data_IF_161105618258
#
_entry.id   IF_161105618258
#
_cell.length_a   1.000
_cell.length_b   1.000
_cell.length_c   1.000
_cell.angle_alpha   90.00
_cell.angle_beta   90.00
_cell.angle_gamma   90.00
#
_symmetry.space_group_name_H-M   'P 1'
#
loop_
_entity.id
_entity.type
_entity.pdbx_description
1 polymer ?
#
# COMPACT_ATOMS: atom_id res chain seq x y z
N UNK A 1 1.18 -25.64 -10.62
CA UNK A 1 0.06 -26.00 -9.40
C UNK A 1 -0.87 -25.25 -9.37
N UNK A 2 -1.87 -25.53 -8.85
CA UNK A 2 -2.96 -24.26 -8.54
C UNK A 2 -2.91 -23.76 -7.33
N UNK A 3 -2.74 -22.51 -7.49
CA UNK A 3 -2.50 -21.63 -6.81
C UNK A 3 -3.23 -20.37 -6.35
N UNK A 4 -3.59 -20.06 -5.20
CA UNK A 4 -4.38 -18.74 -4.39
C UNK A 4 -3.81 -18.00 -3.24
N UNK A 5 -4.44 -16.38 -3.38
CA UNK A 5 -3.83 -15.55 -2.95
C UNK A 5 -4.58 -15.65 -1.00
N UNK A 6 -3.99 -15.13 -0.20
CA UNK A 6 -4.72 -14.87 0.75
C UNK A 6 -6.21 -13.87 0.56
N UNK A 7 -7.23 -14.47 1.33
CA UNK A 7 -8.29 -13.34 0.90
C UNK A 7 -8.36 -12.43 1.75
N UNK A 8 -8.72 -11.14 1.13
CA UNK A 8 -8.89 -9.88 1.71
C UNK A 8 -10.59 -9.43 1.83
N UNK A 9 -11.07 -8.75 2.98
CA UNK A 9 -12.31 -8.51 3.37
C UNK A 9 -12.37 -6.54 2.33
N UNK A 10 -13.33 -6.87 2.05
CA UNK A 10 -13.33 -5.22 1.35
C UNK A 10 -15.57 -5.49 1.18
N UNK A 11 -16.06 -4.41 2.05
CA UNK A 11 -17.85 -4.18 2.42
C UNK A 11 -17.95 -5.60 2.38
N UNK A 12 -18.93 -6.49 1.99
CA UNK A 12 -19.43 -7.46 2.00
C UNK A 12 -19.03 -8.84 1.97
N UNK A 13 -17.57 -8.63 0.74
CA UNK A 13 -17.06 -9.51 0.60
C UNK A 13 -15.83 -10.21 0.48
N UNK A 14 -15.38 -11.27 0.56
CA UNK A 14 -14.12 -11.90 0.54
C UNK A 14 -13.18 -12.02 -0.79
N UNK A 15 -12.25 -11.25 -0.95
CA UNK A 15 -11.68 -11.03 -2.60
C UNK A 15 -10.60 -12.10 -2.01
N UNK A 16 -10.17 -12.99 -3.63
CA UNK A 16 -9.24 -13.74 -3.61
C UNK A 16 -8.58 -13.66 -4.59
N UNK A 17 -7.07 -13.75 -5.66
CA UNK A 17 -7.14 -14.11 -6.80
C UNK A 17 -7.00 -16.26 -6.52
N UNK A 18 -7.14 -16.81 -7.92
CA UNK A 18 -6.82 -18.18 -8.14
C UNK A 18 -6.53 -18.43 -9.02
N UNK A 19 -5.39 -19.53 -9.28
CA UNK A 19 -5.28 -20.16 -10.51
C UNK A 19 -5.29 -21.47 -10.51
N UNK A 20 -5.57 -21.70 -11.99
CA UNK A 20 -5.92 -23.54 -11.87
C UNK A 20 -4.80 -24.25 -12.14
N UNK A 21 -3.55 -23.33 -12.66
CA UNK A 21 -2.15 -23.94 -12.50
C UNK A 21 -1.62 -23.31 -13.83
N UNK A 22 -2.46 -23.88 -14.45
CA UNK A 22 -2.12 -23.22 -16.46
C UNK A 22 -2.53 -22.12 -17.11
N UNK A 23 -3.51 -21.29 -15.97
CA UNK A 23 -3.91 -20.12 -16.90
C UNK A 23 -2.64 -18.65 -16.62
N UNK A 24 -3.00 -18.54 -17.77
CA UNK A 24 -1.90 -16.95 -18.02
C UNK A 24 -2.01 -15.61 -16.87
N UNK A 25 -2.84 -15.91 -16.72
CA UNK A 25 -3.60 -14.77 -15.44
C UNK A 25 -4.19 -15.50 -14.68
N UNK A 26 -3.74 -14.86 -13.19
CA UNK A 26 -4.68 -15.55 -12.16
C UNK A 26 -6.70 -14.75 -12.12
N UNK A 27 -7.34 -15.79 -11.68
CA UNK A 27 -8.87 -14.82 -11.81
C UNK A 27 -8.94 -14.15 -10.64
N UNK A 28 -9.90 -13.10 -9.91
CA UNK A 28 -10.01 -12.70 -9.09
C UNK A 28 -11.54 -13.23 -8.78
N UNK A 29 -11.74 -13.39 -7.85
CA UNK A 29 -12.31 -14.42 -7.14
C UNK A 29 -13.11 -13.68 -5.60
N UNK A 30 -14.73 -14.10 -5.43
CA UNK A 30 -15.54 -12.70 -4.58
C UNK A 30 -16.07 -14.03 -3.82
N UNK A 31 -16.09 -14.28 -2.19
CA UNK A 31 -17.53 -14.66 -1.86
C UNK A 31 -17.50 -14.40 -0.34
N UNK A 32 -18.57 -14.41 -0.04
CA UNK A 32 -19.81 -13.87 1.06
C UNK A 32 -18.97 -14.35 2.42
N UNK A 33 -18.44 -15.47 2.40
CA UNK A 33 -18.19 -16.26 3.51
C UNK A 33 -16.75 -16.94 3.34
N UNK A 34 -15.71 -17.00 4.86
CA UNK A 34 -14.76 -17.81 4.15
C UNK A 34 -14.97 -19.13 4.51
N UNK A 35 -16.50 -19.35 5.31
CA UNK A 35 -16.82 -20.77 5.51
C UNK A 35 -17.40 -21.83 4.49
N UNK A 36 -17.82 -20.55 3.44
CA UNK A 36 -17.72 -20.98 1.99
C UNK A 36 -17.21 -22.30 1.30
N UNK A 37 -17.45 -23.49 0.85
CA UNK A 37 -16.77 -24.08 0.07
C UNK A 37 -17.19 -24.54 -1.13
N UNK A 38 -15.90 -24.40 -1.85
CA UNK A 38 -15.62 -24.62 -2.83
C UNK A 38 -15.03 -23.19 -3.79
N UNK A 39 -14.64 -23.24 -5.20
CA UNK A 39 -14.33 -21.42 -5.55
C UNK A 39 -15.47 -20.55 -5.62
N UNK A 40 -15.26 -19.57 -5.20
CA UNK A 40 -16.18 -18.48 -5.22
C UNK A 40 -16.65 -17.82 -6.35
N UNK A 41 -16.98 -16.81 -6.58
CA UNK A 41 -17.87 -16.30 -8.00
C UNK A 41 -16.97 -15.42 -8.53
N UNK A 42 -16.46 -15.16 -9.97
CA UNK A 42 -15.46 -14.95 -10.71
C UNK A 42 -16.39 -12.91 -10.39
N UNK A 43 -15.36 -12.31 -10.11
CA UNK A 43 -15.51 -10.94 -9.70
C UNK A 43 -14.59 -9.99 -11.02
N UNK A 44 -13.41 -10.54 -11.39
CA UNK A 44 -12.69 -9.70 -12.73
C UNK A 44 -11.59 -11.10 -13.25
N UNK A 45 -11.67 -11.46 -14.86
CA UNK A 45 -10.81 -12.09 -15.27
C UNK A 45 -10.07 -11.65 -16.71
N UNK A 46 -9.19 -10.85 -16.57
CA UNK A 46 -7.72 -10.45 -16.91
C UNK A 46 -7.64 -11.17 -18.05
N UNK A 47 -7.66 -12.80 -18.65
CA UNK A 47 -7.61 -13.69 -19.36
C UNK A 47 -8.52 -13.38 -20.62
N UNK A 48 -10.15 -12.48 -20.24
CA UNK A 48 -10.75 -12.03 -21.09
C UNK A 48 -10.12 -10.91 -21.84
N UNK A 49 -9.50 -10.38 -21.70
CA UNK A 49 -9.02 -9.03 -22.15
C UNK A 49 -8.52 -8.95 -23.05
N UNK A 50 -7.52 -9.64 -23.56
CA UNK A 50 -6.70 -10.17 -24.34
C UNK A 50 -6.80 -11.58 -25.08
N UNK A 51 -6.79 -11.48 -26.72
CA UNK A 51 -6.69 -12.76 -26.92
C UNK A 51 -5.13 -13.43 -26.67
N UNK A 52 -4.13 -13.11 -26.71
CA UNK A 52 -3.23 -13.89 -26.37
C UNK A 52 -2.71 -14.01 -25.00
N UNK A 53 -3.61 -13.37 -23.86
CA UNK A 53 -3.53 -13.15 -22.88
C UNK A 53 -2.27 -12.07 -21.74
N UNK A 54 -2.01 -11.89 -22.70
CA UNK A 54 -0.87 -11.00 -22.58
C UNK A 54 -1.29 -9.70 -21.54
N UNK A 55 -2.57 -9.38 -21.15
CA UNK A 55 -3.38 -8.28 -20.25
C UNK A 55 -2.89 -9.06 -18.75
N UNK A 56 -2.91 -7.98 -18.38
CA UNK A 56 -2.13 -7.89 -16.95
C UNK A 56 -3.09 -7.28 -15.81
N UNK A 57 -3.52 -7.39 -14.41
CA UNK A 57 -3.81 -6.63 -13.36
C UNK A 57 -2.56 -6.84 -12.19
N UNK A 58 -2.08 -5.38 -12.91
CA UNK A 58 -0.63 -4.86 -12.15
C UNK A 58 -0.87 -4.14 -10.40
N UNK A 59 -2.28 -3.10 -10.31
CA UNK A 59 -2.57 -2.95 -9.21
C UNK A 59 -4.02 -3.16 -8.75
N UNK A 60 -4.45 -2.43 -7.42
CA UNK A 60 -5.20 -2.76 -7.12
C UNK A 60 -5.89 -1.98 -6.08
N UNK A 61 -7.03 -0.92 -5.76
CA UNK A 61 -7.30 -0.07 -4.54
C UNK A 61 -8.69 -0.44 -4.62
N UNK A 62 -9.21 -0.93 -3.22
CA UNK A 62 -10.51 -0.91 -3.13
C UNK A 62 -10.95 0.74 -2.11
N UNK A 63 -12.19 1.25 -2.51
CA UNK A 63 -12.28 2.20 -1.08
C UNK A 63 -12.71 1.26 0.18
N UNK A 64 -12.64 2.44 0.80
CA UNK A 64 -12.44 2.14 2.75
C UNK A 64 -13.99 1.06 2.59
N UNK A 65 -14.71 1.48 2.01
CA UNK A 65 -16.42 0.91 2.09
C UNK A 65 -16.36 -0.15 1.11
N UNK A 66 -15.01 -0.88 0.27
CA UNK A 66 -15.35 -1.73 -0.49
C UNK A 66 -16.14 -1.54 -2.00
N UNK A 67 -16.87 -0.56 -1.96
CA UNK A 67 -18.10 -0.12 -2.95
C UNK A 67 -17.47 -0.01 -4.52
N UNK A 68 -16.19 0.01 -4.58
CA UNK A 68 -15.26 0.74 -6.28
C UNK A 68 -13.75 0.49 -5.77
N UNK A 69 -13.54 -1.33 -6.64
CA UNK A 69 -12.22 -1.21 -7.17
C UNK A 69 -11.65 -0.13 -8.11
N UNK A 70 -10.48 0.30 -7.80
CA UNK A 70 -9.75 0.67 -8.55
C UNK A 70 -8.74 -0.33 -9.27
N UNK A 71 -8.31 -0.32 -10.26
CA UNK A 71 -7.27 -1.60 -10.90
C UNK A 71 -6.74 -1.30 -12.05
N UNK A 72 -5.28 -1.29 -12.14
CA UNK A 72 -4.67 -1.10 -13.12
C UNK A 72 -3.98 -1.91 -14.65
N UNK A 73 -4.61 -1.78 -15.47
CA UNK A 73 -4.48 -3.00 -16.92
C UNK A 73 -3.02 -2.46 -17.34
N UNK A 74 -2.11 -3.47 -17.35
CA UNK A 74 -0.59 -3.55 -18.08
C UNK A 74 -1.02 -4.39 -19.43
N UNK A 75 -0.61 -3.63 -20.52
CA UNK A 75 -0.54 -4.82 -21.42
C UNK A 75 0.81 -5.37 -21.69
N UNK A 76 1.08 -6.59 -22.49
CA UNK A 76 2.35 -7.04 -22.70
C UNK A 76 3.54 -7.10 -22.19
N UNK A 77 3.71 -6.90 -20.70
CA UNK A 77 4.16 -6.43 -19.41
C UNK A 77 4.98 -5.07 -19.44
N UNK A 78 4.07 -4.17 -20.10
CA UNK A 78 4.80 -2.75 -19.94
C UNK A 78 4.55 -2.52 -18.61
N UNK A 79 5.15 -1.78 -18.38
CA UNK A 79 5.04 -0.68 -16.69
C UNK A 79 4.09 -0.18 -16.99
N UNK A 80 3.59 0.37 -18.09
CA UNK A 80 2.32 1.49 -18.53
C UNK A 80 1.23 0.74 -17.73
N UNK A 81 -0.04 1.52 -17.44
CA UNK A 81 -1.23 0.91 -16.60
C UNK A 81 -2.35 1.93 -17.39
N UNK A 82 -3.22 2.05 -17.92
CA UNK A 82 -4.68 2.43 -17.75
C UNK A 82 -5.28 2.08 -16.42
N UNK A 83 -5.62 2.34 -15.63
CA UNK A 83 -6.40 2.66 -14.25
C UNK A 83 -8.14 2.54 -14.80
N UNK A 84 -8.83 1.44 -14.11
CA UNK A 84 -10.25 1.23 -14.56
C UNK A 84 -10.71 0.88 -13.64
N UNK A 85 -12.14 1.31 -13.25
CA UNK A 85 -12.74 1.32 -12.05
C UNK A 85 -14.18 0.06 -12.37
N UNK A 86 -14.76 -1.07 -11.00
CA UNK A 86 -15.56 -1.38 -11.06
C UNK A 86 -16.06 -1.36 -9.55
N UNK A 87 -17.29 -1.34 -9.77
CA UNK A 87 -18.12 -1.84 -8.36
C UNK A 87 -17.84 -2.87 -8.12
N UNK A 88 -18.64 -3.15 -6.22
CA UNK A 88 -18.65 -4.44 -6.26
C UNK A 88 -19.24 -5.37 -6.76
N UNK A 89 -20.83 -4.51 -7.01
CA UNK A 89 -21.63 -5.87 -7.59
C UNK A 89 -21.12 -6.19 -9.30
N UNK A 90 -20.06 -6.03 -10.13
CA UNK A 90 -19.46 -6.02 -11.38
C UNK A 90 -19.65 -5.57 -12.31
N UNK A 91 -19.81 -3.99 -12.24
CA UNK A 91 -20.26 -3.37 -13.35
C UNK A 91 -19.11 -1.93 -13.33
N UNK A 92 -18.67 -2.19 -14.71
CA UNK A 92 -17.59 -1.65 -14.86
C UNK A 92 -18.31 0.12 -14.94
N UNK A 93 -17.20 1.21 -14.34
CA UNK A 93 -17.31 2.64 -14.39
C UNK A 93 -16.92 2.89 -15.75
N UNK A 94 -17.58 3.93 -16.30
CA UNK A 94 -17.17 5.07 -17.46
C UNK A 94 -15.82 5.54 -17.44
N UNK A 95 -15.57 6.04 -15.81
CA UNK A 95 -13.65 6.75 -15.94
C UNK A 95 -12.62 5.50 -16.06
N UNK A 96 -11.65 6.16 -16.33
CA UNK A 96 -10.48 5.97 -16.51
C UNK A 96 -9.14 6.92 -16.53
N UNK A 97 -8.48 6.00 -15.96
CA UNK A 97 -6.97 7.47 -16.11
C UNK A 97 -5.98 6.34 -16.61
N UNK A 98 -4.89 7.35 -17.95
CA UNK A 98 -4.02 6.58 -18.66
C UNK A 98 -2.98 7.24 -18.20
N UNK A 99 -1.59 6.67 -18.54
CA UNK A 99 -0.46 6.93 -18.99
C UNK A 99 0.24 6.39 -17.33
N UNK A 100 -0.37 5.38 -16.77
CA UNK A 100 -0.25 5.47 -15.26
C UNK A 100 1.12 4.44 -15.52
N UNK A 101 2.47 4.87 -14.44
CA UNK A 101 3.48 3.98 -14.53
C UNK A 101 4.02 4.53 -12.82
N UNK A 102 4.69 3.68 -11.91
CA UNK A 102 5.41 3.86 -10.87
C UNK A 102 4.51 5.00 -10.11
N UNK A 103 3.35 4.04 -9.90
CA UNK A 103 2.19 4.88 -9.37
C UNK A 103 1.49 4.05 -8.27
N UNK A 104 1.11 4.55 -6.84
CA UNK A 104 -0.11 3.96 -5.43
C UNK A 104 -1.51 4.91 -6.00
N UNK A 105 -2.53 4.07 -6.18
CA UNK A 105 -3.50 4.59 -5.67
C UNK A 105 -4.42 4.95 -4.04
N UNK A 106 -4.91 6.45 -4.18
CA UNK A 106 -5.36 6.20 -2.92
C UNK A 106 -6.99 7.31 -2.61
N UNK A 107 -7.46 6.32 -2.04
CA UNK A 107 -8.50 7.21 -2.20
C UNK A 107 -9.21 8.00 -1.14
N UNK A 108 -9.87 9.08 -1.45
CA UNK A 108 -10.77 9.49 -0.41
C UNK A 108 -11.35 8.87 0.14
N UNK A 109 -11.72 9.27 1.45
CA UNK A 109 -12.29 8.35 2.24
C UNK A 109 -14.05 8.51 2.01
N UNK A 110 -14.51 9.50 0.97
CA UNK A 110 -15.64 9.51 0.97
C UNK A 110 -16.05 9.03 -0.52
N UNK A 111 -15.16 8.57 -1.23
CA UNK A 111 -14.68 7.65 -2.24
C UNK A 111 -15.03 8.66 -3.55
N UNK A 112 -15.11 10.12 -3.56
CA UNK A 112 -15.26 10.91 -4.31
C UNK A 112 -14.27 11.30 -5.41
N UNK A 113 -12.75 10.57 -5.44
CA UNK A 113 -11.89 10.75 -6.17
C UNK A 113 -10.66 9.95 -5.64
N UNK A 114 -9.68 9.68 -6.27
CA UNK A 114 -8.52 8.51 -6.15
C UNK A 114 -7.01 9.74 -6.47
N UNK A 115 -5.94 9.57 -5.73
CA UNK A 115 -4.68 10.26 -6.00
C UNK A 115 -3.75 9.29 -6.54
N UNK A 116 -3.20 9.83 -7.40
CA UNK A 116 -2.63 8.79 -8.53
C UNK A 116 -1.20 9.79 -9.31
N UNK A 117 -0.19 8.80 -9.56
CA UNK A 117 1.06 9.69 -10.07
C UNK A 117 1.56 8.99 -11.27
N UNK A 118 1.76 10.22 -12.00
CA UNK A 118 2.27 9.88 -13.56
C UNK A 118 3.14 10.69 -13.90
N UNK A 119 3.78 10.70 -15.39
CA UNK A 119 4.23 11.45 -16.46
C UNK A 119 3.56 12.36 -16.40
N UNK A 120 4.18 13.71 -16.62
CA UNK A 120 3.49 15.00 -17.64
C UNK A 120 3.29 14.49 -18.90
N UNK A 121 4.17 14.41 -19.37
CA UNK A 121 4.32 14.15 -21.07
C UNK A 121 4.62 12.72 -21.45
N UNK A 122 3.35 12.84 -22.89
CA UNK A 122 2.59 11.71 -23.02
C UNK A 122 3.19 10.89 -23.93
N UNK A 123 4.63 11.09 -25.05
CA UNK A 123 5.21 10.96 -25.96
C UNK A 123 6.06 9.33 -25.91
N UNK A 124 5.84 8.66 -24.26
CA UNK A 124 6.51 7.35 -24.34
C UNK A 124 5.61 6.31 -23.96
N UNK A 125 4.20 6.55 -24.34
CA UNK A 125 3.29 5.69 -23.74
C UNK A 125 3.32 4.15 -24.26
N UNK A 126 4.14 3.79 -25.28
CA UNK A 126 3.79 2.93 -26.22
C UNK A 126 4.71 1.38 -25.07
N UNK A 127 6.13 2.09 -24.42
CA UNK A 127 6.71 0.93 -23.89
C UNK A 127 7.36 0.44 -24.72
N UNK A 128 7.81 1.38 -26.64
CA UNK A 128 9.19 1.18 -27.32
C UNK A 128 9.94 2.20 -27.22
N UNK A 129 9.41 3.44 -26.21
CA UNK A 129 10.54 4.94 -26.23
C UNK A 129 11.54 4.36 -25.09
N UNK A 130 13.03 4.55 -25.53
CA UNK A 130 14.20 4.43 -24.61
C UNK A 130 14.26 6.58 -23.69
N UNK A 131 13.13 7.09 -24.27
CA UNK A 131 13.21 8.45 -23.67
C UNK A 131 12.70 8.32 -22.30
N UNK A 132 14.05 9.44 -21.39
CA UNK A 132 13.87 9.40 -19.84
C UNK A 132 12.75 10.08 -19.42
N UNK A 133 12.10 9.05 -18.25
CA UNK A 133 10.75 9.71 -17.98
C UNK A 133 11.07 10.27 -16.54
N UNK A 134 10.39 11.86 -16.56
CA UNK A 134 11.55 12.63 -15.95
C UNK A 134 9.79 13.45 -15.40
N UNK A 135 10.11 14.56 -13.94
CA UNK A 135 8.87 14.96 -13.00
C UNK A 135 7.18 14.25 -12.54
N UNK A 136 8.12 12.93 -12.24
CA UNK A 136 6.85 11.65 -11.85
C UNK A 136 5.98 12.86 -10.91
N UNK A 137 4.62 13.42 -10.88
CA UNK A 137 3.79 14.20 -10.56
C UNK A 137 2.47 13.16 -9.40
N UNK A 138 1.91 14.23 -9.00
CA UNK A 138 0.89 13.98 -8.15
C UNK A 138 0.01 14.45 -8.89
N UNK A 139 -0.94 13.65 -9.00
CA UNK A 139 -2.54 14.05 -9.11
C UNK A 139 -3.53 13.68 -8.50
N UNK A 140 -5.08 14.62 -8.91
CA UNK A 140 -6.05 14.08 -7.95
C UNK A 140 -7.48 13.76 -9.41
N UNK A 141 -7.50 11.96 -9.41
CA UNK A 141 -8.89 12.01 -10.24
C UNK A 141 -10.05 11.99 -9.79
N UNK A 142 -10.96 12.90 -9.95
CA UNK A 142 -12.46 13.03 -9.51
C UNK A 142 -13.35 12.20 -10.28
N UNK A 143 -14.28 11.31 -9.00
CA UNK A 143 -15.11 10.25 -9.66
C UNK A 143 -16.12 11.09 -10.71
N UNK A 144 -16.33 10.17 -12.49
CA UNK A 144 -17.30 11.18 -13.09
C UNK A 144 -16.69 12.53 -14.06
N UNK A 145 -15.50 12.16 -14.02
CA UNK A 145 -14.83 13.43 -14.59
C UNK A 145 -13.92 12.57 -15.72
N UNK A 146 -13.89 13.67 -16.57
CA UNK A 146 -12.87 12.99 -18.02
C UNK A 146 -10.64 13.62 -17.25
N UNK A 147 -10.14 12.22 -17.75
CA UNK A 147 -8.92 12.68 -17.07
C UNK A 147 -8.14 13.78 -17.48
N UNK A 148 -8.35 14.56 -18.71
CA UNK A 148 -8.33 15.76 -18.98
C UNK A 148 -8.22 17.04 -17.78
N UNK A 149 -9.72 16.89 -16.88
CA UNK A 149 -10.28 17.07 -15.93
C UNK A 149 -9.01 17.30 -14.53
N UNK A 150 -8.02 16.52 -14.49
CA UNK A 150 -7.35 15.69 -13.62
C UNK A 150 -6.67 16.85 -12.69
N UNK A 151 -6.68 17.09 -11.79
CA UNK A 151 -5.96 18.11 -10.96
C UNK A 151 -4.52 17.58 -10.43
N UNK A 152 -3.77 18.82 -10.81
CA UNK A 152 -1.95 18.13 -10.32
C UNK A 152 -2.40 19.21 -8.80
N UNK A 153 -1.63 17.73 -8.06
CA UNK A 153 -2.02 18.31 -6.70
C UNK A 153 -0.28 18.33 -5.93
N UNK A 154 0.66 17.77 -6.45
CA UNK A 154 2.05 18.23 -6.60
C UNK A 154 3.18 17.62 -7.45
N UNK A 155 4.03 18.37 -7.63
CA UNK A 155 5.21 18.35 -8.47
C UNK A 155 6.55 18.73 -7.66
N UNK A 156 7.52 18.30 -8.36
CA UNK A 156 8.79 19.10 -8.13
C UNK A 156 9.79 19.22 -9.28
N UNK A 157 9.43 20.25 -10.01
CA UNK A 157 10.84 20.89 -10.49
C UNK A 157 12.14 20.91 -10.22
N UNK A 158 12.50 20.81 -9.43
CA UNK A 158 13.77 20.79 -9.26
C UNK A 158 14.08 19.56 -9.12
N UNK A 159 13.37 18.63 -9.29
CA UNK A 159 14.32 17.16 -8.87
C UNK A 159 13.76 16.48 -9.98
N UNK A 160 13.91 16.57 -11.41
CA UNK A 160 13.04 15.59 -12.23
C UNK A 160 13.41 13.98 -12.05
N UNK A 161 13.96 13.72 -11.86
CA UNK A 161 14.36 12.06 -11.49
C UNK A 161 13.61 11.67 -10.11
N UNK A 162 13.15 12.45 -9.18
CA UNK A 162 12.39 11.71 -8.13
C UNK A 162 10.92 11.17 -8.38
N UNK A 163 10.45 10.27 -7.82
CA UNK A 163 9.07 9.42 -7.31
C UNK A 163 8.56 10.20 -6.52
N UNK A 164 7.42 10.61 -7.44
CA UNK A 164 6.15 11.13 -6.10
C UNK A 164 5.09 10.06 -5.77
N UNK A 165 4.74 10.20 -4.74
CA UNK A 165 3.71 8.98 -4.73
C UNK A 165 2.54 9.63 -3.48
N UNK A 166 1.60 8.73 -3.52
CA UNK A 166 0.57 9.67 -2.18
C UNK A 166 -0.28 8.69 -1.69
N UNK A 167 -0.24 9.01 -0.43
CA UNK A 167 -1.15 7.88 0.55
C UNK A 167 -2.12 8.21 1.30
N UNK A 168 -3.35 8.68 1.40
CA UNK A 168 -4.51 8.80 2.77
C UNK A 168 -4.67 8.29 3.65
N UNK A 169 -4.08 8.52 4.52
CA UNK A 169 -4.48 8.20 6.25
C UNK A 169 -5.39 7.62 6.23
N UNK A 170 -5.77 6.27 7.43
CA UNK A 170 -7.02 5.22 7.60
C UNK A 170 -8.34 6.02 7.61
N UNK A 171 -7.76 7.08 8.39
CA UNK A 171 -9.23 8.14 9.18
C UNK A 171 -9.22 9.04 7.97
N UNK A 172 -8.65 9.18 6.71
CA UNK A 172 -9.13 10.04 5.81
C UNK A 172 -8.71 11.35 6.21
N UNK A 173 -7.86 11.92 7.29
CA UNK A 173 -7.58 12.85 7.10
C UNK A 173 -6.41 13.50 6.81
N UNK A 174 -5.03 12.81 6.89
CA UNK A 174 -3.55 13.05 5.71
C UNK A 174 -3.79 12.52 4.31
N UNK A 175 -3.24 13.50 3.84
CA UNK A 175 -2.73 13.09 2.36
C UNK A 175 -1.10 12.98 2.75
N UNK A 176 -0.54 12.19 2.37
CA UNK A 176 1.21 11.65 3.08
C UNK A 176 1.40 11.41 1.32
N UNK A 177 2.08 12.66 1.59
CA UNK A 177 3.32 12.55 -0.32
C UNK A 177 4.98 11.85 0.04
N UNK A 178 5.63 11.12 -0.33
CA UNK A 178 6.61 10.50 0.00
C UNK A 178 7.45 11.12 -1.80
N UNK A 179 7.93 11.13 -1.17
CA UNK A 179 9.74 11.86 -2.81
C UNK A 179 10.33 11.17 -2.51
N UNK A 180 10.69 9.74 -3.14
CA UNK A 180 11.70 8.89 -3.29
C UNK A 180 12.84 9.11 -4.42
N UNK A 181 13.93 9.02 -3.87
CA UNK A 181 14.72 8.92 -4.83
C UNK A 181 15.20 8.02 -5.65
N UNK A 182 15.53 8.12 -7.15
CA UNK A 182 16.00 6.80 -7.86
C UNK A 182 17.07 6.43 -7.66
N UNK A 183 17.87 7.09 -6.72
CA UNK A 183 19.17 6.66 -7.06
C UNK A 183 19.99 5.74 -5.43
N UNK A 184 19.00 5.96 -4.19
CA UNK A 184 18.88 5.67 -2.92
C UNK A 184 17.79 5.22 -2.50
N UNK A 185 18.10 4.46 -1.42
CA UNK A 185 16.71 3.67 -0.99
C UNK A 185 15.95 4.65 0.09
N UNK A 186 15.96 6.33 0.20
CA UNK A 186 15.57 6.87 0.87
C UNK A 186 14.69 7.97 0.17
N UNK A 187 13.95 8.30 1.17
CA UNK A 187 12.90 9.44 0.63
C UNK A 187 12.18 10.64 1.64
N UNK A 188 11.97 11.76 1.49
CA UNK A 188 11.22 12.74 1.91
C UNK A 188 9.70 12.38 2.21
N UNK A 189 9.04 12.75 2.96
CA UNK A 189 7.73 12.81 3.46
C UNK A 189 7.38 13.84 4.11
N UNK A 190 6.42 14.23 2.71
CA UNK A 190 5.33 15.36 3.46
C UNK A 190 3.79 14.80 3.86
N UNK A 191 3.25 15.64 4.75
CA UNK A 191 1.88 15.58 4.80
C UNK A 191 1.02 16.82 4.89
N UNK A 192 -0.32 16.69 4.38
CA UNK A 192 -1.37 17.65 4.08
C UNK A 192 -2.78 17.42 4.68
N UNK A 193 -3.14 18.24 5.65
CA UNK A 193 -4.51 17.76 6.41
C UNK A 193 -5.99 18.19 5.37
N UNK A 194 -6.24 17.60 4.91
CA UNK A 194 -7.36 17.24 3.42
C UNK A 194 -8.84 17.75 4.60
N UNK A 195 -8.73 17.45 6.22
CA UNK A 195 -9.88 18.51 7.12
C UNK A 195 -9.64 20.07 6.76
N UNK A 196 -8.07 20.46 6.34
CA UNK A 196 -8.58 21.90 6.29
C UNK A 196 -8.79 22.30 4.89
N UNK A 197 -8.85 21.12 4.09
CA UNK A 197 -8.98 21.35 2.74
C UNK A 197 -10.36 21.11 2.24
N UNK A 198 -11.08 22.46 1.51
CA UNK A 198 -12.41 22.09 1.08
C UNK A 198 -12.45 21.14 -0.20
N UNK A 199 -12.98 21.09 -1.30
CA UNK A 199 -13.01 20.65 -2.36
C UNK A 199 -11.44 20.78 -3.15
N UNK A 200 -10.94 19.38 -3.06
CA UNK A 200 -9.57 19.64 -4.33
C UNK A 200 -9.62 20.58 -5.58
N UNK A 201 -9.00 21.05 -5.46
CA UNK A 201 -9.11 22.43 -6.91
C UNK A 201 -7.73 22.41 -7.59
N UNK A 202 -6.94 22.28 -6.81
CA UNK A 202 -5.26 22.57 -7.14
C UNK A 202 -4.11 22.55 -6.31
N UNK A 203 -2.85 22.90 -6.77
CA UNK A 203 -1.90 22.51 -5.99
C UNK A 203 -2.11 22.23 -4.37
N UNK A 204 -1.57 21.46 -4.36
CA UNK A 204 -1.41 21.80 -2.28
C UNK A 204 0.14 21.78 -1.54
N UNK A 205 0.12 22.91 -0.54
CA UNK A 205 1.62 23.04 0.10
C UNK A 205 1.44 22.22 0.95
N UNK A 206 2.13 20.86 0.76
CA UNK A 206 2.48 19.77 2.24
C UNK A 206 3.33 20.43 3.10
N UNK A 207 2.76 19.76 4.26
CA UNK A 207 3.91 20.64 5.76
C UNK A 207 4.90 19.62 5.23
N UNK A 208 6.23 19.36 5.69
CA UNK A 208 7.62 18.65 6.03
C UNK A 208 7.19 17.58 7.35
N UNK A 209 7.43 16.41 7.33
CA UNK A 209 7.96 15.24 8.13
C UNK A 209 9.09 15.32 8.06
N UNK A 210 9.87 15.35 6.78
CA UNK A 210 11.22 14.28 6.89
C UNK A 210 11.42 15.00 5.67
N UNK A 211 12.35 16.46 5.19
CA UNK A 211 12.18 16.84 4.23
C UNK A 211 13.92 16.63 3.56
N UNK A 212 14.59 15.78 3.74
CA UNK A 212 15.50 15.14 3.61
C UNK A 212 15.71 13.73 2.94
N UNK A 213 16.40 13.84 1.96
CA UNK A 213 16.84 12.61 1.79
C UNK A 213 17.93 11.77 2.01
N UNK A 214 17.85 11.00 3.87
CA UNK A 214 18.59 10.79 4.22
C UNK A 214 18.40 9.32 5.46
N UNK A 215 17.79 9.27 5.17
CA UNK A 215 16.96 8.03 5.05
C UNK A 215 15.64 7.26 5.01
N UNK A 216 15.18 6.21 5.10
CA UNK A 216 13.79 5.61 4.84
C UNK A 216 13.01 5.79 5.66
N UNK A 217 11.82 6.09 5.55
CA UNK A 217 10.59 6.89 6.25
C UNK A 217 9.12 6.01 5.81
N UNK A 218 8.57 5.48 6.86
CA UNK A 218 7.34 4.58 6.29
C UNK A 218 6.30 5.36 7.30
N UNK A 219 5.38 5.60 6.64
CA UNK A 219 4.25 6.21 7.75
C UNK A 219 3.13 4.54 8.39
N UNK A 220 3.49 3.89 9.34
CA UNK A 220 2.50 3.23 9.94
C UNK A 220 0.95 3.51 10.65
N UNK A 221 1.10 4.42 11.08
CA UNK A 221 -0.44 4.99 11.87
C UNK A 221 -0.61 6.36 12.27
N UNK A 222 -1.24 6.87 13.07
CA UNK A 222 -0.81 7.98 13.61
C UNK A 222 -1.97 8.54 14.72
N UNK A 223 -2.10 9.16 15.49
CA UNK A 223 -2.89 9.45 16.17
C UNK A 223 -3.50 11.13 16.46
N UNK A 224 -4.00 11.59 17.25
CA UNK A 224 -4.66 12.82 16.87
C UNK A 224 -3.11 14.38 17.01
N UNK A 225 -2.11 13.66 17.97
CA UNK A 225 -0.65 14.62 18.08
C UNK A 225 0.51 13.94 17.07
N UNK A 226 0.43 13.00 17.02
CA UNK A 226 1.56 12.25 16.76
C UNK A 226 1.95 11.56 15.21
N UNK A 227 2.81 11.28 14.70
CA UNK A 227 2.91 10.24 13.61
C UNK A 227 4.20 9.28 13.81
N UNK A 228 3.06 8.14 13.61
CA UNK A 228 4.20 6.35 13.84
C UNK A 228 4.92 6.29 12.57
N UNK A 229 6.16 6.16 12.49
CA UNK A 229 7.81 6.31 11.33
C UNK A 229 8.38 4.67 11.63
N UNK A 230 7.96 3.76 10.74
CA UNK A 230 9.39 3.27 10.37
C UNK A 230 10.39 3.46 10.08
N UNK A 231 11.86 3.58 10.29
CA UNK A 231 12.85 4.49 9.61
C UNK A 231 14.10 3.49 10.31
N UNK A 232 15.14 4.01 9.30
CA UNK A 232 16.22 3.32 9.54
C UNK A 232 17.20 4.69 10.08
N UNK A 233 16.69 5.87 10.24
CA UNK A 233 17.42 6.77 10.47
C UNK A 233 18.27 6.95 12.04
N UNK A 234 19.67 6.80 11.72
CA UNK A 234 20.77 6.36 12.98
C UNK A 234 20.28 4.72 13.11
N UNK A 235 20.07 3.98 12.93
CA UNK A 235 19.52 2.41 13.09
C UNK A 235 19.20 1.75 11.85
N UNK A 236 20.60 1.12 11.45
CA UNK A 236 20.58 0.41 10.71
C UNK A 236 20.05 -0.86 10.56
N UNK A 237 19.29 -1.22 11.05
CA UNK A 237 18.27 -2.68 11.65
C UNK A 237 17.15 -1.84 11.77
N UNK A 238 16.88 -0.05 11.48
CA UNK A 238 15.55 -0.29 11.54
C UNK A 238 14.74 -0.03 12.57
N UNK A 239 14.14 1.35 13.70
CA UNK A 239 13.46 1.20 14.89
C UNK A 239 12.24 1.83 14.42
N UNK A 240 11.07 2.01 15.34
CA UNK A 240 10.24 2.66 15.06
C UNK A 240 10.21 3.81 15.98
N UNK A 241 9.37 4.85 15.46
CA UNK A 241 9.50 6.29 16.15
C UNK A 241 8.42 6.46 15.91
N UNK A 242 8.23 7.76 17.15
CA UNK A 242 7.01 8.79 17.05
C UNK A 242 7.47 10.22 16.44
N UNK A 243 6.90 11.07 15.86
CA UNK A 243 6.85 12.38 15.81
C UNK A 243 5.45 13.13 16.28
N UNK A 244 6.09 14.12 16.48
CA UNK A 244 4.88 14.78 17.18
C UNK A 244 4.67 15.90 15.98
N UNK A 245 3.12 16.36 15.97
CA UNK A 245 2.89 17.10 15.04
C UNK A 245 3.20 18.73 15.16
N UNK A 246 2.64 18.51 16.17
CA UNK A 246 2.55 20.20 16.94
C UNK A 246 4.06 20.64 16.88
N UNK A 247 5.50 19.89 17.19
CA UNK A 247 6.55 20.65 17.55
C UNK A 247 7.83 19.79 16.85
N UNK A 248 7.04 18.61 16.72
CA UNK A 248 8.05 17.99 15.34
C UNK A 248 9.15 16.97 17.02
N UNK A 249 8.99 17.22 17.99
CA UNK A 249 9.55 16.25 18.57
C UNK A 249 9.62 14.42 18.68
N UNK A 250 10.60 14.28 18.41
CA UNK A 250 10.88 13.05 17.87
C UNK A 250 11.65 11.51 19.17
N UNK A 251 11.02 10.51 19.07
CA UNK A 251 10.81 9.45 20.20
C UNK A 251 11.15 8.24 19.57
N UNK A 252 12.17 7.56 20.28
CA UNK A 252 11.89 5.96 19.75
C UNK A 252 10.54 5.05 20.85
N UNK A 253 9.86 4.30 19.96
CA UNK A 253 8.99 3.74 20.67
C UNK A 253 9.31 2.11 20.59
N UNK A 254 9.54 1.37 19.53
CA UNK A 254 10.47 0.74 19.71
C UNK A 254 12.16 0.56 18.84
N UNK A 255 13.21 0.64 20.02
CA UNK A 255 14.07 0.93 19.86
C UNK A 255 15.25 -0.26 18.56
N UNK A 256 16.44 0.81 17.76
CA UNK A 256 16.94 -0.35 17.08
C UNK A 256 17.50 -1.66 17.71
N UNK A 257 16.86 -2.98 17.63
CA UNK A 257 17.46 -4.12 17.52
C UNK A 257 19.00 -4.78 17.26
N UNK A 258 19.91 -4.91 17.51
CA UNK A 258 20.95 -4.99 16.54
C UNK A 258 21.24 -6.50 16.10
N UNK A 259 20.67 -7.81 16.37
CA UNK A 259 20.60 -8.82 15.60
C UNK A 259 19.64 -8.99 14.77
N UNK A 260 18.33 -8.23 14.65
CA UNK A 260 17.52 -8.72 13.74
C UNK A 260 16.74 -7.14 13.04
N UNK A 261 16.56 -7.20 11.67
CA UNK A 261 16.19 -6.62 10.94
C UNK A 261 14.71 -5.86 11.20
N UNK A 262 14.05 -4.72 11.74
CA UNK A 262 12.93 -4.61 12.15
C UNK A 262 11.90 -4.22 10.16
N UNK A 263 11.93 -5.32 9.94
CA UNK A 263 11.20 -4.83 8.32
C UNK A 263 9.92 -4.87 7.84
N UNK A 264 8.63 -5.07 8.98
CA UNK A 264 7.57 -4.51 8.81
C UNK A 264 6.35 -3.99 10.18
N UNK A 265 5.91 -2.99 10.21
CA UNK A 265 4.96 -3.00 11.15
C UNK A 265 3.49 -3.14 10.64
N UNK A 266 2.65 -3.46 11.37
CA UNK A 266 1.55 -3.34 10.90
C UNK A 266 0.19 -2.83 12.05
N UNK A 267 -0.43 -1.93 12.15
CA UNK A 267 -1.48 -1.72 13.04
C UNK A 267 -2.58 -3.06 12.84
N UNK A 268 -3.38 -3.45 13.72
CA UNK A 268 -4.38 -4.59 13.76
C UNK A 268 -5.13 -4.36 14.84
N UNK A 269 -6.27 -4.45 14.77
CA UNK A 269 -7.01 -4.72 16.53
C UNK A 269 -7.60 -3.49 17.33
N UNK A 270 -7.18 -2.74 16.45
CA UNK A 270 -7.61 -0.84 16.52
C UNK A 270 -5.98 -0.50 17.44
N UNK A 271 -5.67 -1.61 18.67
CA UNK A 271 -4.54 -1.08 19.56
C UNK A 271 -3.27 -1.91 19.68
N UNK A 272 -2.84 -2.98 18.84
CA UNK A 272 -1.96 -3.57 18.36
C UNK A 272 -0.85 -3.44 17.15
N UNK A 273 0.36 -3.59 17.57
CA UNK A 273 1.36 -3.45 16.13
C UNK A 273 1.71 -5.44 16.14
N UNK A 274 1.76 -5.48 14.86
CA UNK A 274 2.57 -6.57 14.42
C UNK A 274 3.49 -6.40 13.75
N UNK A 275 4.70 -7.00 14.65
CA UNK A 275 6.23 -6.03 13.95
C UNK A 275 6.58 -7.61 13.20
N UNK A 276 7.41 -7.66 12.47
CA UNK A 276 7.87 -8.46 11.14
C UNK A 276 9.44 -8.08 11.34
N UNK A 277 10.19 -9.30 11.88
CA UNK A 277 12.05 -9.09 11.65
C UNK A 277 11.81 -9.76 10.66
N UNK A 278 13.76 -9.50 10.26
CA UNK A 278 14.41 -10.65 9.78
C UNK A 278 15.62 -11.12 10.22
N UNK A 279 15.42 -11.77 10.59
CA UNK A 279 17.09 -12.38 11.43
C UNK A 279 17.73 -13.86 10.28
N UNK A 280 18.88 -13.94 10.16
CA UNK A 280 19.49 -14.90 9.58
C UNK A 280 18.89 -15.10 8.34
N UNK A 281 18.38 -14.14 7.51
CA UNK A 281 17.38 -14.31 6.37
C UNK A 281 15.28 -15.16 6.82
N UNK A 282 15.69 -14.93 7.81
CA UNK A 282 14.12 -16.07 8.51
C UNK A 282 13.46 -14.95 8.64
N UNK A 283 12.01 -14.98 8.32
CA UNK A 283 11.18 -14.22 8.85
C UNK A 283 10.68 -14.66 10.44
N UNK A 284 10.57 -13.34 11.27
CA UNK A 284 10.05 -14.09 12.75
C UNK A 284 9.23 -12.96 12.61
N UNK A 285 7.72 -13.15 13.49
CA UNK A 285 6.84 -11.98 13.59
C UNK A 285 6.80 -12.18 15.13
N UNK A 286 6.39 -10.89 15.78
CA UNK A 286 5.95 -10.45 17.05
C UNK A 286 4.97 -9.84 17.20
N UNK A 287 3.89 -10.27 17.72
CA UNK A 287 3.22 -9.78 18.73
C UNK A 287 2.96 -8.40 19.48
N UNK A 288 2.87 -7.13 19.33
CA UNK A 288 3.06 -6.36 20.10
C UNK A 288 1.58 -5.79 20.22
N UNK A 289 1.03 -5.89 21.95
CA UNK A 289 -0.04 -5.43 22.41
C UNK A 289 -0.48 -4.20 22.82
N UNK A 290 -1.00 -3.50 22.98
CA UNK A 290 -1.55 -2.04 23.44
C UNK A 290 -0.86 -1.27 23.18
N UNK A 291 -1.01 -0.42 21.91
CA UNK A 291 -0.47 1.21 22.02
C UNK A 291 -1.63 1.90 22.25
N UNK A 292 -1.54 2.34 23.67
CA UNK A 292 -2.55 3.82 23.92
C UNK A 292 -1.13 4.62 24.11
N UNK A 293 -1.27 5.54 23.80
CA UNK A 293 -0.07 6.95 24.63
C UNK A 293 1.49 6.19 24.26
N UNK A 294 1.64 5.35 23.78
CA UNK A 294 3.48 5.10 23.68
C UNK A 294 4.00 4.07 24.10
N UNK A 295 3.36 3.34 25.00
CA UNK A 295 3.88 2.66 26.09
C UNK A 295 2.94 0.92 25.63
N UNK A 296 4.60 0.49 25.63
CA UNK A 296 4.52 -1.34 25.16
C UNK A 296 4.37 -1.71 26.56
N UNK A 297 3.20 -2.34 26.44
CA UNK A 297 2.53 -3.02 28.00
C UNK A 297 3.21 -4.60 28.02
N UNK A 298 2.97 -5.38 26.72
CA UNK A 298 3.62 -6.78 26.68
C UNK A 298 4.08 -7.12 25.29
N UNK A 299 5.38 -7.51 25.27
CA UNK A 299 5.85 -8.47 24.19
C UNK A 299 5.55 -10.05 24.30
N UNK A 300 5.26 -10.35 23.27
CA UNK A 300 4.90 -12.07 22.90
C UNK A 300 5.92 -12.59 21.91
N UNK A 301 6.67 -13.40 22.15
CA UNK A 301 7.90 -13.87 21.23
C UNK A 301 6.91 -15.12 20.82
N UNK A 302 7.00 -14.95 19.17
CA UNK A 302 6.06 -16.31 18.87
C UNK A 302 7.46 -17.06 18.43
N UNK A 303 7.99 -17.98 19.04
CA UNK A 303 9.07 -19.03 18.75
C UNK A 303 8.12 -20.11 18.20
N UNK A 304 8.59 -20.72 16.69
CA UNK A 304 8.17 -21.25 15.60
C UNK A 304 9.43 -22.61 15.58
N UNK A 305 8.83 -23.85 15.66
CA UNK A 305 9.62 -24.93 15.93
C UNK A 305 9.28 -26.43 16.88
N UNK A 306 8.57 -27.43 16.10
CA UNK A 306 8.83 -28.31 16.75
C UNK A 306 10.36 -29.15 16.46
N UNK A 307 10.88 -30.58 17.37
CA UNK A 307 11.96 -30.77 17.34
C UNK A 307 12.07 -31.68 15.70
N UNK A 308 13.39 -31.43 14.53
CA UNK A 308 13.78 -32.03 13.35
C UNK A 308 12.92 -33.46 13.42
N UNK A 309 12.56 -33.32 11.83
CA UNK A 309 12.31 -34.57 11.15
C UNK A 309 13.62 -35.22 10.72
N UNK A 310 13.91 -37.09 10.81
CA UNK A 310 15.25 -37.16 10.01
C UNK A 310 15.35 -36.70 8.74
N UNK A 311 14.60 -36.10 8.21
CA UNK A 311 14.39 -36.16 6.53
C UNK A 311 14.61 -34.72 5.67
N UNK A 312 15.14 -33.45 6.64
CA UNK A 312 15.83 -32.94 5.93
C UNK A 312 15.64 -31.71 4.67
N UNK A 313 13.96 -32.10 5.08
CA UNK A 313 12.93 -30.40 3.91
C UNK A 313 12.41 -29.65 4.65
N UNK A 314 12.59 -28.62 4.59
CA UNK A 314 12.12 -27.57 5.24
C UNK A 314 10.58 -26.87 4.16
N UNK A 315 9.72 -27.13 4.80
CA UNK A 315 8.21 -26.66 3.99
C UNK A 315 7.47 -25.08 5.03
N UNK A 316 7.66 -23.95 4.32
CA UNK A 316 6.85 -23.11 5.07
C UNK A 316 5.60 -23.03 4.84
N UNK A 317 5.46 -23.00 5.95
CA UNK A 317 3.44 -22.34 5.51
C UNK A 317 3.26 -21.69 7.51
N UNK A 318 2.61 -20.65 7.14
CA UNK A 318 2.21 -19.67 8.12
C UNK A 318 0.91 -19.89 8.74
N UNK A 319 0.74 -20.02 10.06
CA UNK A 319 -0.76 -19.90 10.57
C UNK A 319 -0.89 -18.97 11.66
N UNK A 320 -1.64 -17.88 11.49
CA UNK A 320 -1.61 -16.85 12.49
C UNK A 320 -2.57 -17.51 13.14
N UNK A 321 -2.71 -17.20 14.59
CA UNK A 321 -3.68 -18.05 15.62
C UNK A 321 -3.67 -16.80 16.64
N UNK A 322 -4.72 -15.68 16.24
CA UNK A 322 -4.98 -14.46 17.40
C UNK A 322 -5.31 -15.29 18.00
N UNK A 323 -5.66 -15.78 19.41
CA UNK A 323 -6.09 -15.80 20.83
C UNK A 323 -6.30 -14.43 21.00
N UNK A 324 -7.74 -14.35 21.03
CA UNK A 324 -8.10 -12.94 22.40
C UNK A 324 -8.13 -13.75 23.99
N UNK A 325 -7.58 -13.01 24.37
CA UNK A 325 -7.95 -12.87 26.04
C UNK A 325 -9.17 -11.77 26.86
N UNK A 326 -10.30 -12.15 27.01
CA UNK A 326 -11.04 -10.95 27.21
C UNK A 326 -10.88 -10.10 28.45
N UNK A 327 -11.88 -8.83 28.13
CA UNK A 327 -12.20 -8.04 29.52
C UNK A 327 -11.47 -8.37 31.09
N UNK A 328 -10.96 -7.60 31.64
CA UNK A 328 -11.40 -6.94 32.80
C UNK A 328 -10.98 -5.84 33.06
#
# INVERSE_FOLDING_TARGET
>A
FERYSCPSKHGEFYYYSHNTGLQNQSVIFRQASLKQKGIGEVFLDPNGMSADGTTSISMQKWTEDGSILAYGVSEKGSDWNVVRFRTADKNDLKDFIEGIKHSELAWLKDNSGVFYSKYPHPKATEGKSAEKHEYHSLYFHRMGTDGDQDILIYDRGDSPDNLISGEVTEDGRYLLIYVESSDVPFNMLYYHDLSTSGKISGKIKPKPLFDKLDARYTYIDHDNDSMLILTNRDALMFKLIRVSLKNGSIWDVVPENKQSVLYDARPFGKDRLLLTYIEDVKTCAEVECKFKRGIITSLYHLATSPPPSPNGRRASHLQVVIIGIGNA
#
